data_IF_777570679244
#
_entry.id   IF_777570679244
#
_cell.length_a   1.000
_cell.length_b   1.000
_cell.length_c   1.000
_cell.angle_alpha   90.00
_cell.angle_beta   90.00
_cell.angle_gamma   90.00
#
_symmetry.space_group_name_H-M   'P 1'
#
loop_
_entity.id
_entity.type
_entity.pdbx_description
1 polymer ?
#
# COMPACT_ATOMS: atom_id res chain seq x y z
N UNK A 1 -0.76 2.82 54.03
CA UNK A 1 -1.73 2.44 52.81
C UNK A 1 -2.07 3.36 52.06
N UNK A 2 -1.63 4.79 51.70
CA UNK A 2 -1.35 5.23 50.42
C UNK A 2 -0.66 5.34 49.56
N UNK A 3 0.04 4.23 49.92
CA UNK A 3 1.39 3.87 48.82
C UNK A 3 0.93 3.17 47.90
N UNK A 4 0.33 2.09 47.80
CA UNK A 4 -0.29 1.22 46.63
C UNK A 4 -1.14 1.80 46.34
N UNK A 5 -2.23 2.75 46.11
CA UNK A 5 -3.30 3.48 45.61
C UNK A 5 -2.68 4.27 44.39
N UNK A 6 -1.41 4.87 45.16
CA UNK A 6 -0.61 6.42 44.15
C UNK A 6 0.32 5.53 42.98
N UNK A 7 0.59 4.09 43.38
CA UNK A 7 1.23 3.07 42.49
C UNK A 7 0.57 2.75 41.24
N UNK A 8 -0.78 2.27 41.80
CA UNK A 8 -1.82 1.58 40.72
C UNK A 8 -2.06 2.63 39.77
N UNK A 9 -2.83 3.64 40.16
CA UNK A 9 -3.03 5.29 39.65
C UNK A 9 -1.92 5.81 38.54
N UNK A 10 -0.43 5.43 38.87
CA UNK A 10 0.45 5.82 38.42
C UNK A 10 0.81 4.75 36.95
N UNK A 11 0.69 3.29 37.50
CA UNK A 11 0.68 2.15 36.62
C UNK A 11 -0.63 2.21 35.12
N UNK A 12 -1.63 2.62 35.59
CA UNK A 12 -2.89 2.83 34.90
C UNK A 12 -2.25 4.50 33.74
N UNK A 13 -2.25 4.86 34.02
CA UNK A 13 -1.35 6.26 33.67
C UNK A 13 -0.47 6.06 32.70
N UNK A 14 0.30 5.17 32.56
CA UNK A 14 1.52 4.77 31.80
C UNK A 14 1.26 3.59 30.77
N UNK A 15 0.32 2.54 31.66
CA UNK A 15 -0.52 1.90 29.95
C UNK A 15 -1.51 3.11 29.14
N UNK A 16 -2.06 3.73 29.99
CA UNK A 16 -3.02 4.59 28.65
C UNK A 16 -2.12 5.45 28.23
N UNK A 17 -1.35 6.05 28.66
CA UNK A 17 -0.01 6.92 27.68
C UNK A 17 0.81 5.85 26.67
N UNK A 18 1.04 4.69 26.47
CA UNK A 18 1.78 4.02 26.18
C UNK A 18 0.49 3.48 24.53
N UNK A 19 -0.72 3.31 25.20
CA UNK A 19 -1.45 2.89 24.42
C UNK A 19 -2.27 3.72 23.07
N UNK A 20 -1.94 5.18 23.53
CA UNK A 20 -2.40 6.04 22.59
C UNK A 20 -1.07 6.55 21.99
N UNK A 21 0.17 5.92 22.43
CA UNK A 21 1.60 6.39 21.31
C UNK A 21 1.10 5.02 20.32
N UNK A 22 0.95 3.84 20.79
CA UNK A 22 0.73 2.38 19.98
C UNK A 22 -0.33 3.16 18.88
N UNK A 23 -1.45 3.30 19.07
CA UNK A 23 -2.40 4.56 18.43
C UNK A 23 -1.84 5.12 17.24
N UNK A 24 -1.48 6.24 17.69
CA UNK A 24 -0.69 7.51 17.12
C UNK A 24 0.24 6.74 16.02
N UNK A 25 1.02 5.60 16.04
CA UNK A 25 2.10 5.22 15.66
C UNK A 25 1.50 4.06 14.59
N UNK A 26 0.45 3.01 14.81
CA UNK A 26 -0.21 2.45 13.85
C UNK A 26 -1.03 3.70 13.01
N UNK A 27 -1.67 4.58 12.91
CA UNK A 27 -2.82 5.10 12.53
C UNK A 27 -1.09 5.97 11.65
N UNK A 28 -0.15 6.32 11.91
CA UNK A 28 0.88 6.93 11.46
C UNK A 28 1.60 5.81 10.12
N UNK A 29 1.77 4.68 10.67
CA UNK A 29 1.96 4.00 9.90
C UNK A 29 1.22 3.79 8.34
N UNK A 30 -0.06 3.44 9.17
CA UNK A 30 -1.21 2.64 7.88
C UNK A 30 -1.34 3.75 6.50
N UNK A 31 -1.37 5.72 7.34
CA UNK A 31 -1.39 6.71 6.48
C UNK A 31 -0.27 6.60 5.59
N UNK A 32 0.90 6.66 6.08
CA UNK A 32 2.47 6.66 5.50
C UNK A 32 2.70 5.51 4.32
N UNK A 33 1.78 3.83 4.50
CA UNK A 33 2.26 3.05 3.67
C UNK A 33 1.14 3.63 2.37
N UNK A 34 -0.27 4.28 2.54
CA UNK A 34 -1.12 4.32 1.49
C UNK A 34 -0.33 5.98 0.69
N UNK A 35 0.14 7.04 1.11
CA UNK A 35 0.48 7.74 0.96
C UNK A 35 1.80 8.40 -0.44
N UNK A 36 2.74 7.59 0.60
CA UNK A 36 3.84 7.46 -0.38
C UNK A 36 3.77 6.50 -1.39
N UNK A 37 3.33 5.59 -1.62
CA UNK A 37 2.91 4.28 -2.79
C UNK A 37 1.53 4.98 -3.62
N UNK A 38 1.52 5.96 -3.18
CA UNK A 38 0.09 7.04 -4.89
C UNK A 38 1.20 7.80 -5.62
N UNK A 39 1.00 7.15 -6.80
CA UNK A 39 1.57 7.99 -7.95
C UNK A 39 0.50 8.30 -8.94
N UNK A 40 0.51 9.31 -9.45
CA UNK A 40 -0.33 9.80 -10.47
C UNK A 40 0.52 10.24 -11.62
N UNK A 41 0.13 9.50 -13.18
CA UNK A 41 0.80 9.88 -14.56
C UNK A 41 -0.07 10.55 -15.48
N UNK A 42 -0.04 11.66 -15.57
CA UNK A 42 -0.91 11.99 -16.43
C UNK A 42 -0.46 11.93 -18.19
N UNK A 43 0.48 11.74 -18.60
CA UNK A 43 1.12 11.71 -19.72
C UNK A 43 1.33 9.68 -20.49
N UNK A 44 0.72 9.72 -21.07
CA UNK A 44 0.40 8.26 -20.89
C UNK A 44 0.79 8.30 -22.83
N UNK A 45 2.13 7.69 -23.37
CA UNK A 45 2.76 7.76 -24.20
C UNK A 45 3.03 5.90 -24.87
N UNK A 46 2.43 5.94 -25.51
CA UNK A 46 2.99 3.90 -26.17
C UNK A 46 4.53 3.92 -25.22
N UNK A 47 4.80 2.56 -24.77
CA UNK A 47 5.96 2.47 -24.14
C UNK A 47 6.49 2.65 -22.43
N UNK A 48 5.60 4.24 -22.55
CA UNK A 48 5.69 4.72 -21.07
C UNK A 48 5.93 3.52 -20.12
N UNK A 49 6.56 3.32 -19.43
CA UNK A 49 6.93 2.85 -17.76
C UNK A 49 5.67 3.48 -17.02
N UNK A 50 4.95 3.12 -16.18
CA UNK A 50 4.39 3.28 -15.26
C UNK A 50 4.63 3.03 -13.63
N UNK A 51 5.29 1.64 -13.42
CA UNK A 51 5.29 0.87 -12.50
C UNK A 51 6.61 0.05 -13.05
N UNK A 52 7.11 0.17 -11.78
CA UNK A 52 8.69 -0.91 -11.86
C UNK A 52 8.88 -1.01 -10.47
N UNK A 53 8.74 -2.36 -10.19
CA UNK A 53 8.51 -2.43 -8.79
C UNK A 53 8.98 -3.66 -8.28
N UNK A 54 9.42 -4.10 -7.36
CA UNK A 54 10.67 -5.39 -6.51
C UNK A 54 10.11 -5.32 -5.55
N UNK A 55 9.52 -6.27 -5.40
CA UNK A 55 8.75 -6.76 -3.71
C UNK A 55 10.38 -7.99 -2.97
N UNK A 56 10.36 -7.28 -1.99
CA UNK A 56 11.63 -7.48 -1.30
C UNK A 56 11.23 -8.66 -0.70
N UNK A 57 12.44 -9.96 -0.91
CA UNK A 57 12.68 -11.00 -0.57
C UNK A 57 12.40 -11.19 1.10
N UNK A 58 12.61 -9.64 1.97
CA UNK A 58 12.67 -9.35 3.48
C UNK A 58 11.17 -10.00 3.90
N UNK A 59 10.26 -9.29 2.96
CA UNK A 59 8.46 -8.84 3.33
C UNK A 59 8.00 -10.43 2.33
N UNK A 60 7.80 -11.31 3.95
CA UNK A 60 7.36 -12.63 3.26
C UNK A 60 5.60 -12.37 2.66
N UNK A 61 4.80 -10.80 2.72
CA UNK A 61 3.52 -11.03 2.53
C UNK A 61 3.68 -10.32 0.74
N UNK A 62 2.40 -10.35 0.54
CA UNK A 62 2.01 -9.96 -1.10
C UNK A 62 1.98 -8.74 -0.97
N UNK A 63 2.61 -7.99 -1.96
CA UNK A 63 2.52 -6.82 -2.50
C UNK A 63 1.35 -6.62 -3.13
N UNK A 64 0.99 -5.54 -3.21
CA UNK A 64 -0.05 -5.01 -4.04
C UNK A 64 -0.29 -3.87 -5.22
N UNK A 65 -0.41 -4.07 -6.19
CA UNK A 65 -0.11 -2.64 -7.28
C UNK A 65 -1.95 -2.78 -7.62
N UNK A 66 -1.81 -1.25 -7.12
CA UNK A 66 -3.68 -0.77 -8.31
C UNK A 66 -3.46 0.20 -8.90
N UNK A 67 -3.58 -0.27 -10.05
CA UNK A 67 -4.03 0.80 -11.28
C UNK A 67 -5.37 1.43 -11.38
N UNK A 68 -6.05 2.74 -11.21
CA UNK A 68 -6.89 2.94 -11.51
C UNK A 68 -7.18 4.00 -13.18
N UNK A 69 -7.53 3.97 -14.07
CA UNK A 69 -8.01 4.86 -15.39
C UNK A 69 -8.37 5.84 -14.80
N UNK A 70 -8.05 7.40 -14.89
CA UNK A 70 -8.74 8.60 -15.03
C UNK A 70 -8.54 8.82 -16.20
N UNK A 71 -8.15 8.49 -17.32
CA UNK A 71 -8.34 8.84 -18.64
C UNK A 71 -9.89 8.64 -19.21
N UNK A 72 -10.42 9.22 -20.35
CA UNK A 72 -11.18 9.42 -21.19
C UNK A 72 -11.51 8.70 -21.78
N UNK A 73 -10.41 8.02 -22.71
CA UNK A 73 -10.48 7.13 -23.39
C UNK A 73 -9.79 5.80 -23.02
N UNK A 74 -9.88 4.27 -23.57
CA UNK A 74 -9.42 3.27 -23.43
C UNK A 74 -7.90 3.08 -23.10
N UNK A 75 -7.17 2.33 -21.88
CA UNK A 75 -5.77 2.21 -21.87
C UNK A 75 -5.51 1.37 -21.90
N UNK A 76 -4.55 0.53 -22.92
CA UNK A 76 -4.39 -0.69 -22.66
C UNK A 76 -2.89 -0.73 -21.90
N UNK A 77 -2.73 -1.55 -21.22
CA UNK A 77 -1.29 -1.99 -20.34
C UNK A 77 -1.00 -3.38 -20.64
N UNK A 78 0.35 -3.18 -20.75
CA UNK A 78 1.07 -4.59 -21.00
C UNK A 78 2.35 -4.63 -19.41
N UNK A 79 1.76 -6.08 -18.77
CA UNK A 79 2.10 -6.72 -17.04
C UNK A 79 3.54 -7.01 -18.12
N UNK A 80 4.40 -7.26 -17.34
CA UNK A 80 5.26 -8.46 -17.01
C UNK A 80 5.77 -8.97 -15.89
N UNK A 81 5.74 -9.66 -15.39
CA UNK A 81 6.61 -10.27 -14.09
C UNK A 81 7.53 -11.01 -14.54
N UNK A 82 8.99 -10.92 -13.59
CA UNK A 82 9.86 -11.28 -13.86
C UNK A 82 10.39 -11.92 -12.82
N UNK A 83 9.83 -13.43 -12.39
CA UNK A 83 10.79 -14.39 -11.07
C UNK A 83 12.06 -15.19 -12.00
N UNK A 84 11.58 -16.15 -12.07
CA UNK A 84 12.51 -17.84 -12.41
C UNK A 84 12.03 -17.57 -13.81
N UNK A 85 10.80 -17.14 -14.31
CA UNK A 85 10.36 -17.38 -15.43
C UNK A 85 9.47 -16.04 -15.81
N UNK A 86 9.33 -15.03 -16.97
CA UNK A 86 8.82 -14.50 -17.53
C UNK A 86 7.73 -13.98 -17.99
N UNK A 87 6.79 -14.10 -17.22
CA UNK A 87 4.95 -14.04 -17.61
C UNK A 87 4.64 -12.58 -17.87
N UNK A 88 3.42 -12.49 -19.22
CA UNK A 88 3.47 -11.39 -19.75
C UNK A 88 1.92 -11.26 -20.39
N UNK A 89 0.97 -10.38 -19.47
CA UNK A 89 -0.50 -9.70 -19.83
C UNK A 89 -0.51 -9.37 -19.92
N UNK A 90 -1.66 -8.59 -21.20
CA UNK A 90 -2.03 -7.53 -21.23
C UNK A 90 -3.12 -7.41 -20.90
N UNK A 91 -3.93 -5.91 -20.33
CA UNK A 91 -5.03 -5.75 -20.05
C UNK A 91 -5.40 -3.94 -20.31
N UNK A 92 -7.29 -3.90 -20.27
CA UNK A 92 -8.00 -2.53 -21.12
C UNK A 92 -8.33 -2.18 -19.93
N UNK A 93 -8.35 -0.79 -19.04
CA UNK A 93 -9.14 -0.25 -18.68
C UNK A 93 -10.20 0.95 -18.91
N UNK A 94 -10.97 1.24 -18.59
CA UNK A 94 -11.79 2.83 -19.31
C UNK A 94 -11.68 3.60 -17.93
N UNK A 95 -12.48 4.90 -18.34
CA UNK A 95 -12.41 5.40 -17.07
C UNK A 95 -13.11 5.23 -15.88
N UNK A 96 -13.02 5.08 -14.81
CA UNK A 96 -13.28 4.62 -13.56
C UNK A 96 -13.16 3.26 -13.24
N UNK A 97 -12.19 2.16 -14.18
CA UNK A 97 -12.08 1.01 -13.92
C UNK A 97 -11.08 0.75 -13.46
N UNK A 98 -10.79 -0.30 -12.20
CA UNK A 98 -9.28 -0.38 -11.35
C UNK A 98 -9.04 -1.63 -12.05
N UNK A 99 -7.61 -2.19 -11.80
CA UNK A 99 -7.17 -3.42 -11.73
C UNK A 99 -6.08 -4.06 -10.76
N UNK A 100 -6.29 -4.52 -9.81
CA UNK A 100 -4.90 -4.83 -8.69
C UNK A 100 -4.64 -6.02 -9.34
N UNK A 101 -3.60 -6.45 -8.91
CA UNK A 101 -2.32 -7.07 -9.31
C UNK A 101 -1.56 -7.36 -7.85
N UNK A 102 -1.35 -9.06 -7.74
CA UNK A 102 -0.69 -9.07 -6.19
C UNK A 102 1.21 -9.45 -6.91
N UNK A 103 1.61 -9.03 -5.70
CA UNK A 103 2.94 -9.29 -6.21
C UNK A 103 3.67 -10.47 -5.09
N UNK A 104 4.25 -11.24 -5.57
CA UNK A 104 4.96 -12.10 -4.51
C UNK A 104 6.12 -11.71 -4.10
N UNK A 105 6.92 -12.40 -2.94
CA UNK A 105 8.13 -12.05 -2.58
C UNK A 105 9.25 -12.51 -4.02
N UNK A 106 10.16 -11.60 -3.83
CA UNK A 106 10.99 -11.79 -4.99
C UNK A 106 10.35 -11.78 -6.46
N UNK A 107 9.85 -10.95 -6.50
CA UNK A 107 9.03 -10.99 -8.12
C UNK A 107 8.87 -9.31 -8.17
N UNK A 108 9.45 -8.94 -9.74
CA UNK A 108 9.44 -7.66 -10.04
C UNK A 108 8.25 -7.49 -10.92
N UNK A 109 7.44 -6.72 -10.66
CA UNK A 109 6.62 -6.44 -12.01
C UNK A 109 6.92 -5.42 -12.68
N UNK A 110 6.55 -5.38 -13.71
CA UNK A 110 7.19 -3.93 -14.70
C UNK A 110 5.70 -3.99 -15.60
N UNK A 111 5.19 -2.56 -15.47
CA UNK A 111 3.55 -2.09 -16.41
C UNK A 111 4.18 -1.29 -17.13
N UNK A 112 3.71 -1.45 -18.34
CA UNK A 112 4.08 -0.31 -19.39
C UNK A 112 2.54 0.40 -19.93
N UNK A 113 2.36 0.98 -20.82
CA UNK A 113 1.56 1.40 -21.57
C UNK A 113 1.54 0.71 -23.16
N UNK A 114 0.76 0.05 -23.44
CA UNK A 114 0.48 -0.54 -24.47
C UNK A 114 0.08 0.07 -25.46
N UNK A 115 -1.07 0.70 -25.42
CA UNK A 115 -1.88 1.95 -26.27
C UNK A 115 -2.66 2.66 -25.11
N UNK A 116 -2.68 4.24 -25.57
CA UNK A 116 -3.38 4.90 -24.76
C UNK A 116 -3.40 6.45 -26.19
N UNK A 117 -4.70 6.82 -26.02
CA UNK A 117 -4.92 8.22 -26.79
C UNK A 117 -4.62 9.32 -26.68
N UNK A 118 -3.85 10.35 -27.53
CA UNK A 118 -3.29 11.50 -27.31
C UNK A 118 -4.11 12.12 -26.57
N UNK A 119 -3.67 12.73 -25.23
CA UNK A 119 -4.40 13.72 -24.38
C UNK A 119 -5.33 13.13 -23.78
N UNK A 120 -5.41 11.80 -23.50
CA UNK A 120 -6.85 11.33 -22.98
C UNK A 120 -7.47 11.07 -21.29
N UNK A 121 -6.15 11.93 -20.43
CA UNK A 121 -6.05 11.82 -19.24
C UNK A 121 -4.87 11.07 -18.33
N UNK A 122 -4.88 10.12 -17.20
CA UNK A 122 -4.09 10.08 -16.56
C UNK A 122 -4.14 9.00 -16.16
N UNK A 123 -3.43 8.14 -15.37
CA UNK A 123 -3.52 6.97 -14.54
C UNK A 123 -3.14 7.35 -13.15
N UNK A 124 -3.89 6.80 -11.97
CA UNK A 124 -3.46 6.86 -10.65
C UNK A 124 -3.04 5.37 -10.05
N UNK A 125 -2.05 5.44 -9.82
CA UNK A 125 -1.52 3.86 -9.01
C UNK A 125 -1.71 4.03 -7.52
N UNK A 126 -1.58 3.16 -7.16
CA UNK A 126 -1.77 3.00 -5.66
C UNK A 126 -0.79 1.47 -5.20
N UNK A 127 0.66 1.63 -4.83
CA UNK A 127 1.33 0.25 -3.91
C UNK A 127 1.09 0.21 -2.99
N UNK A 128 0.72 -1.02 -2.16
CA UNK A 128 0.99 -1.26 -0.52
C UNK A 128 1.30 -2.68 -0.39
N UNK A 129 1.74 -3.07 0.82
CA UNK A 129 2.32 -4.35 1.09
C UNK A 129 1.34 -4.88 2.45
N UNK A 130 1.17 -5.90 2.80
CA UNK A 130 0.51 -6.38 3.56
C UNK A 130 0.84 -6.50 5.01
N UNK A 131 2.42 -6.41 4.90
CA UNK A 131 2.85 -6.57 6.15
C UNK A 131 3.34 -5.30 7.02
N UNK A 132 3.03 -4.12 6.34
CA UNK A 132 2.41 -2.75 7.11
C UNK A 132 1.01 -2.60 7.47
N UNK A 133 0.48 -2.92 6.90
CA UNK A 133 -0.97 -3.10 7.29
C UNK A 133 -0.97 -3.93 8.40
N UNK A 134 -0.75 -5.02 8.33
CA UNK A 134 -0.35 -6.07 9.88
C UNK A 134 0.54 -5.01 10.67
N UNK A 135 1.52 -4.53 10.72
CA UNK A 135 2.17 -3.75 11.30
C UNK A 135 1.57 -2.79 12.27
N UNK A 136 0.54 -1.92 11.51
CA UNK A 136 -0.28 -1.07 12.07
C UNK A 136 -1.29 -1.56 12.46
N UNK A 137 -2.07 -2.53 12.32
CA UNK A 137 -3.31 -3.42 12.54
C UNK A 137 -2.86 -3.68 14.27
N UNK A 138 -1.43 -4.40 14.41
CA UNK A 138 -1.42 -4.96 15.66
C UNK A 138 -1.09 -3.44 16.53
N UNK A 139 -0.21 -2.95 16.06
CA UNK A 139 -0.03 -1.14 16.92
C UNK A 139 -1.21 -0.54 17.33
N UNK A 140 -2.77 -0.89 16.50
CA UNK A 140 -3.72 -0.57 17.13
C UNK A 140 -4.70 -1.03 18.14
N UNK A 141 -4.51 -2.64 17.69
CA UNK A 141 -4.85 -3.18 18.88
C UNK A 141 -4.30 -3.58 19.85
N UNK A 142 -3.11 -3.37 20.00
CA UNK A 142 -2.39 -3.12 21.13
C UNK A 142 -2.97 -1.83 22.03
N UNK A 143 -2.70 -0.80 21.45
CA UNK A 143 -3.11 0.37 22.19
C UNK A 143 -4.37 0.14 22.38
N UNK A 144 -5.47 0.02 21.66
CA UNK A 144 -6.60 0.12 22.28
C UNK A 144 -7.01 -1.10 23.37
N UNK A 145 -6.02 -1.90 24.04
CA UNK A 145 -6.03 -2.91 24.72
C UNK A 145 -5.52 -2.44 25.87
N UNK A 146 -4.45 -1.30 25.77
CA UNK A 146 -3.68 -0.62 27.15
C UNK A 146 -4.34 0.47 27.59
N UNK A 147 -5.57 0.91 26.34
CA UNK A 147 -6.32 1.93 26.92
C UNK A 147 -7.37 1.15 27.93
N UNK A 148 -7.59 -0.01 28.01
CA UNK A 148 -8.94 -0.67 28.53
C UNK A 148 -8.23 -1.12 29.69
N UNK A 149 -6.82 -1.22 30.16
CA UNK A 149 -6.26 -1.96 31.37
C UNK A 149 -5.89 -0.96 32.07
#
# INVERSE_FOLDING_TARGET
METGENREKAEIKRYATLGIILLLVGISLFIGNYERQTLHVSELNHGREIINYYAPRWDPLPHHVKITAESNEPLTFRVSIENKELETENFTLKYGDDKTLDIYPDETIRITVESAAVDSGGVKTLLWCDSWNIAAAVLLVSGLILLRA
#
